data_IF_339374418948
#
_entry.id   IF_339374418948
#
_cell.length_a   1.000
_cell.length_b   1.000
_cell.length_c   1.000
_cell.angle_alpha   90.00
_cell.angle_beta   90.00
_cell.angle_gamma   90.00
#
_symmetry.space_group_name_H-M   'P 1'
#
loop_
_entity.id
_entity.type
_entity.pdbx_description
1 polymer ?
#
# COMPACT_ATOMS: atom_id res chain seq x y z
N UNK A 1 -6.63 -16.14 -2.89
CA UNK A 1 -5.40 -16.37 -1.90
C UNK A 1 -5.51 -17.69 -1.43
N UNK A 2 -6.37 -17.90 -0.66
CA UNK A 2 -6.17 -19.16 -0.21
C UNK A 2 -5.59 -20.57 -0.52
N UNK A 3 -6.29 -20.48 -2.15
CA UNK A 3 -5.66 -21.94 -2.85
C UNK A 3 -4.47 -21.73 -3.34
N UNK A 4 -3.77 -19.96 -4.03
CA UNK A 4 -3.15 -19.70 -4.10
C UNK A 4 -1.75 -20.28 -2.90
N UNK A 5 -1.96 -19.77 -2.18
CA UNK A 5 -0.96 -19.89 -0.85
C UNK A 5 -0.61 -20.94 -0.28
N UNK A 6 -1.71 -22.32 -0.20
CA UNK A 6 -1.56 -23.36 -0.33
C UNK A 6 -0.64 -24.71 -1.35
N UNK A 7 -0.94 -23.61 -2.80
CA UNK A 7 0.09 -24.83 -3.70
C UNK A 7 1.42 -24.16 -3.90
N UNK A 8 2.02 -22.57 -3.20
CA UNK A 8 3.21 -22.45 -3.66
C UNK A 8 4.01 -21.85 -2.70
N UNK A 9 3.21 -21.84 -1.76
CA UNK A 9 4.21 -21.39 -0.16
C UNK A 9 3.76 -22.39 1.33
N UNK A 10 3.96 -23.00 1.41
CA UNK A 10 3.83 -24.06 2.42
C UNK A 10 4.00 -23.21 3.73
N UNK A 11 3.11 -23.08 4.63
CA UNK A 11 3.18 -22.63 5.83
C UNK A 11 2.90 -20.96 5.78
N UNK A 12 2.36 -20.74 4.64
CA UNK A 12 1.56 -19.12 4.75
C UNK A 12 0.32 -19.57 4.39
N UNK A 13 -0.80 -18.41 5.05
CA UNK A 13 -1.98 -18.16 4.75
C UNK A 13 -2.42 -17.68 3.74
N UNK A 14 -3.81 -17.81 3.36
CA UNK A 14 -4.18 -16.88 1.99
C UNK A 14 -4.15 -15.24 1.99
N UNK A 15 -4.23 -15.16 3.69
CA UNK A 15 -4.42 -13.71 3.73
C UNK A 15 -2.70 -12.65 3.87
N UNK A 16 -1.82 -13.83 4.10
CA UNK A 16 -0.32 -13.07 4.23
C UNK A 16 0.19 -13.43 2.94
N UNK A 17 -0.54 -14.04 1.86
CA UNK A 17 -0.82 -13.72 0.17
C UNK A 17 -0.92 -12.87 -0.84
N UNK A 18 -2.56 -12.58 -0.11
CA UNK A 18 -2.98 -11.57 -0.39
C UNK A 18 -2.68 -10.29 0.10
N UNK A 19 -1.81 -10.01 1.55
CA UNK A 19 -1.11 -8.52 1.86
C UNK A 19 0.17 -8.48 1.18
N UNK A 20 0.70 -9.50 0.69
CA UNK A 20 2.36 -9.36 0.32
C UNK A 20 2.25 -9.31 -1.26
N UNK A 21 0.63 -9.50 -1.87
CA UNK A 21 0.52 -8.92 -3.40
C UNK A 21 0.01 -7.42 -3.64
N UNK A 22 -1.16 -7.24 -2.53
CA UNK A 22 -1.34 -5.88 -2.30
C UNK A 22 -0.35 -4.65 -2.07
N UNK A 23 0.60 -4.90 -0.95
CA UNK A 23 1.28 -3.82 -0.60
C UNK A 23 2.74 -3.85 -1.47
N UNK A 24 2.95 -5.09 -2.20
CA UNK A 24 4.36 -4.86 -3.06
C UNK A 24 4.51 -5.49 -4.42
N UNK A 25 3.51 -6.97 -4.89
CA UNK A 25 4.00 -7.72 -5.52
C UNK A 25 3.13 -6.94 -6.93
N UNK A 26 1.79 -6.47 -6.41
CA UNK A 26 1.17 -5.13 -7.58
C UNK A 26 1.50 -4.66 -8.20
N UNK A 27 1.70 -4.92 -9.60
CA UNK A 27 1.83 -3.79 -10.71
C UNK A 27 1.76 -2.70 -10.44
N UNK A 28 0.62 -2.07 -10.22
CA UNK A 28 0.21 -1.03 -9.92
C UNK A 28 0.94 -0.26 -8.65
N UNK A 29 1.43 -1.04 -7.71
CA UNK A 29 2.08 -0.36 -6.51
C UNK A 29 3.66 0.67 -7.25
N UNK A 30 3.52 1.58 -7.35
CA UNK A 30 4.46 3.03 -7.95
C UNK A 30 5.79 2.37 -6.80
N UNK A 31 6.71 1.83 -7.02
CA UNK A 31 7.95 1.50 -6.71
C UNK A 31 9.53 2.70 -6.91
N UNK A 32 9.66 3.52 -6.05
CA UNK A 32 10.51 4.88 -6.53
C UNK A 32 10.06 6.23 -5.91
N UNK A 33 10.83 7.12 -5.92
CA UNK A 33 11.33 8.22 -5.18
C UNK A 33 9.48 8.97 -4.98
N UNK A 34 9.30 9.62 -4.66
CA UNK A 34 8.10 10.74 -4.14
C UNK A 34 8.45 11.90 -5.25
N UNK A 35 7.35 11.70 -6.14
CA UNK A 35 6.87 13.19 -6.50
C UNK A 35 6.24 14.39 -5.79
N UNK A 36 6.24 15.50 -5.89
CA UNK A 36 6.26 17.12 -5.35
C UNK A 36 4.86 16.31 -5.14
N UNK A 37 3.98 16.47 -6.17
CA UNK A 37 2.44 16.27 -6.00
C UNK A 37 2.30 14.90 -5.21
N UNK A 38 3.10 13.99 -5.15
CA UNK A 38 2.11 12.76 -4.40
C UNK A 38 2.61 13.10 -2.65
N UNK A 39 3.94 14.42 -2.72
CA UNK A 39 3.90 14.48 -1.17
C UNK A 39 3.28 15.76 -0.74
N UNK A 40 2.42 16.88 -1.69
CA UNK A 40 1.20 17.60 -1.28
C UNK A 40 -0.07 16.53 -1.18
N UNK A 41 -0.29 15.38 -1.67
CA UNK A 41 -1.75 14.96 -1.47
C UNK A 41 -1.46 14.49 -0.14
N UNK A 42 -0.49 13.98 -0.16
CA UNK A 42 -0.19 12.89 1.55
C UNK A 42 -0.16 14.03 2.48
N UNK A 43 0.57 15.22 2.60
CA UNK A 43 -0.02 16.58 3.41
C UNK A 43 -1.40 17.01 4.08
N UNK A 44 -2.14 17.19 2.25
CA UNK A 44 -3.20 17.20 2.32
C UNK A 44 -4.36 16.04 3.41
N UNK A 45 -4.00 14.99 3.31
CA UNK A 45 -4.47 13.73 3.38
C UNK A 45 -4.27 13.75 5.01
N UNK A 46 -3.11 13.72 5.03
CA UNK A 46 -2.89 14.19 7.07
C UNK A 46 -3.58 14.97 7.31
N UNK A 47 -3.72 16.32 7.26
CA UNK A 47 -4.39 17.39 7.99
C UNK A 47 -5.81 16.92 7.90
N UNK A 48 -6.41 16.24 6.85
CA UNK A 48 -7.72 16.34 6.87
C UNK A 48 -8.00 15.19 7.51
N UNK A 49 -7.54 14.12 7.41
CA UNK A 49 -8.18 12.55 8.12
C UNK A 49 -7.42 11.80 9.30
N UNK A 50 -6.58 12.69 10.17
CA UNK A 50 -5.70 12.38 11.41
C UNK A 50 -4.72 10.78 11.09
N UNK A 51 -4.47 11.17 10.09
CA UNK A 51 -3.35 10.34 9.71
C UNK A 51 -4.20 8.88 9.26
N UNK A 52 -5.57 8.70 8.96
CA UNK A 52 -5.97 7.45 8.19
C UNK A 52 -5.37 7.12 6.93
N UNK A 53 -4.44 6.14 6.80
CA UNK A 53 -3.52 6.01 6.10
C UNK A 53 -4.09 5.11 4.88
N UNK A 54 -4.92 4.23 5.47
CA UNK A 54 -5.99 3.72 3.78
C UNK A 54 -6.72 4.85 3.24
N UNK A 55 -7.11 5.87 3.74
CA UNK A 55 -7.85 6.68 3.03
C UNK A 55 -6.89 7.67 1.92
N UNK A 56 -5.90 7.90 2.82
CA UNK A 56 -4.57 8.96 2.10
C UNK A 56 -3.93 8.23 0.99
N UNK A 57 -3.99 6.61 1.01
CA UNK A 57 -3.47 5.97 0.20
C UNK A 57 -4.76 5.79 -0.83
N UNK A 58 -5.64 5.68 -0.57
CA UNK A 58 -6.88 5.93 -1.72
C UNK A 58 -6.71 7.13 -3.05
N UNK A 59 -6.29 8.22 -1.84
CA UNK A 59 -6.45 9.77 -2.73
C UNK A 59 -4.55 9.37 -3.64
N UNK A 60 -3.81 8.51 -3.40
CA UNK A 60 -2.62 9.00 -4.06
C UNK A 60 -2.32 7.27 -4.79
N UNK A 61 -2.80 7.61 -5.98
CA UNK A 61 -2.85 6.66 -7.26
C UNK A 61 -1.45 5.60 -7.24
N UNK A 62 -1.27 4.28 -7.10
CA UNK A 62 -0.69 3.19 -7.07
C UNK A 62 0.55 3.07 -5.74
N UNK A 63 0.55 4.58 -4.40
CA UNK A 63 1.03 4.58 -3.08
C UNK A 63 0.28 3.81 -2.57
N UNK A 64 0.87 3.01 -1.60
CA UNK A 64 0.26 1.97 -0.64
C UNK A 64 -0.47 2.89 0.65
N UNK A 65 -0.85 2.49 1.87
CA UNK A 65 -1.22 2.93 3.08
C UNK A 65 0.53 2.63 3.49
N UNK A 66 0.98 1.69 3.78
CA UNK A 66 2.15 1.32 4.43
C UNK A 66 3.50 2.27 3.44
N UNK A 67 3.34 2.48 2.19
CA UNK A 67 4.60 3.71 1.95
C UNK A 67 3.82 4.88 2.27
N UNK A 68 2.48 5.62 2.35
CA UNK A 68 2.20 6.97 2.57
C UNK A 68 2.85 6.88 4.58
N UNK A 69 2.86 6.00 5.14
CA UNK A 69 2.67 6.05 6.71
C UNK A 69 4.62 5.97 6.62
N UNK A 70 5.51 5.30 6.08
CA UNK A 70 6.68 5.21 5.99
C UNK A 70 7.14 6.76 5.38
N UNK A 71 6.46 7.60 4.61
CA UNK A 71 6.67 8.01 3.96
C UNK A 71 6.81 9.95 4.76
N UNK A 72 5.73 9.71 5.81
CA UNK A 72 5.24 10.60 7.24
C UNK A 72 5.86 10.37 8.58
#
# INVERSE_FOLDING_TARGET
>A
WSHIASSTVPGRTGVQAQARWSEALDPRVKKGPWSEEEDALLLDGVERSDKCWIWIADSIEGRTQRQCRTRW
#
